data_IF_945032040644
#
_entry.id   IF_945032040644
#
_cell.length_a   1.000
_cell.length_b   1.000
_cell.length_c   1.000
_cell.angle_alpha   90.00
_cell.angle_beta   90.00
_cell.angle_gamma   90.00
#
_symmetry.space_group_name_H-M   'P 1'
#
loop_
_entity.id
_entity.type
_entity.pdbx_description
1 polymer ?
#
# COMPACT_ATOMS: atom_id res chain seq x y z
N UNK A 1 -30.19 -9.68 -11.97
CA UNK A 1 -29.13 -8.56 -11.18
C UNK A 1 -27.65 -8.96 -10.57
N UNK A 2 -27.15 -8.09 -10.95
CA UNK A 2 -25.52 -8.45 -10.69
C UNK A 2 -24.91 -7.97 -9.34
N UNK A 3 -24.20 -8.74 -8.64
CA UNK A 3 -23.67 -8.36 -7.16
C UNK A 3 -23.27 -6.97 -7.61
N UNK A 4 -23.58 -5.98 -6.44
CA UNK A 4 -22.87 -4.73 -6.52
C UNK A 4 -21.98 -4.85 -5.02
N UNK A 5 -20.65 -4.02 -5.47
CA UNK A 5 -19.95 -3.65 -4.75
C UNK A 5 -19.68 -2.12 -4.26
N UNK A 6 -19.76 -1.52 -2.81
CA UNK A 6 -19.66 -0.50 -2.79
C UNK A 6 -18.64 0.16 -1.72
N UNK A 7 -17.69 0.93 -2.56
CA UNK A 7 -16.28 1.65 -2.02
C UNK A 7 -16.29 2.91 -1.87
N UNK A 8 -16.12 3.53 -0.85
CA UNK A 8 -15.60 4.14 -0.23
C UNK A 8 -14.23 4.54 0.43
N UNK A 9 -13.75 5.68 0.07
CA UNK A 9 -12.50 6.56 0.51
C UNK A 9 -12.21 7.66 1.38
N UNK A 10 -11.97 7.84 2.56
CA UNK A 10 -11.92 9.12 3.33
C UNK A 10 -10.42 9.42 3.44
N UNK A 11 -9.60 10.69 3.03
CA UNK A 11 -8.66 10.57 3.14
C UNK A 11 -8.28 12.32 3.83
N UNK A 12 -7.29 12.25 4.25
CA UNK A 12 -6.47 14.11 4.92
C UNK A 12 -5.04 13.63 3.99
N UNK A 13 -5.09 14.92 3.74
CA UNK A 13 -2.89 15.37 3.46
C UNK A 13 -2.97 16.12 4.09
N UNK A 14 -1.23 16.75 3.99
CA UNK A 14 -1.40 18.04 4.72
C UNK A 14 0.51 18.20 4.10
N UNK A 15 1.04 18.81 4.32
CA UNK A 15 2.20 19.43 4.14
C UNK A 15 2.89 20.23 4.87
N UNK A 16 3.79 19.38 5.67
CA UNK A 16 4.78 20.24 6.37
C UNK A 16 5.65 21.27 6.09
N UNK A 17 5.75 22.64 6.53
CA UNK A 17 7.03 23.44 5.87
C UNK A 17 8.52 22.69 6.64
N UNK A 18 8.53 21.65 6.33
CA UNK A 18 9.74 20.79 7.12
C UNK A 18 10.65 20.60 5.80
N UNK A 19 11.92 20.33 5.83
CA UNK A 19 12.93 20.46 4.16
C UNK A 19 12.26 21.38 3.23
N UNK A 20 12.25 20.54 2.03
CA UNK A 20 11.68 20.79 0.69
C UNK A 20 10.72 20.73 0.81
N UNK A 21 9.80 20.10 1.93
CA UNK A 21 8.27 19.93 2.00
C UNK A 21 7.86 18.37 2.28
N UNK A 22 7.23 18.37 3.74
CA UNK A 22 7.12 16.93 3.70
C UNK A 22 5.62 16.87 3.67
N UNK A 23 5.11 15.80 2.81
CA UNK A 23 3.76 15.85 2.39
C UNK A 23 3.38 14.62 3.40
N UNK A 24 2.39 14.31 3.37
CA UNK A 24 1.84 13.34 4.29
C UNK A 24 0.29 13.15 4.11
N UNK A 25 -0.53 11.92 3.23
CA UNK A 25 -1.65 11.84 3.49
C UNK A 25 -1.86 10.16 3.88
N UNK A 26 -3.02 10.27 4.81
CA UNK A 26 -3.45 9.52 5.67
C UNK A 26 -5.15 8.91 4.64
N UNK A 27 -5.78 7.43 4.82
CA UNK A 27 -6.60 7.04 3.99
C UNK A 27 -7.26 5.82 4.59
N UNK A 28 -8.75 6.13 4.58
CA UNK A 28 -9.31 5.19 5.73
C UNK A 28 -10.68 4.51 4.28
N UNK A 29 -10.37 3.30 3.86
CA UNK A 29 -10.99 2.37 2.72
C UNK A 29 -12.00 1.95 3.22
N UNK A 30 -12.98 2.12 2.86
CA UNK A 30 -14.44 1.19 3.08
C UNK A 30 -14.84 0.22 1.97
N UNK A 31 -14.76 -0.84 1.99
CA UNK A 31 -15.89 -1.79 0.82
C UNK A 31 -16.55 -2.49 1.63
N UNK A 32 -17.69 -2.40 0.68
CA UNK A 32 -18.65 -3.67 1.54
C UNK A 32 -19.64 -4.34 -0.18
N UNK A 33 -19.56 -5.62 0.07
CA UNK A 33 -20.46 -6.14 -1.08
C UNK A 33 -21.59 -7.25 -0.91
N UNK A 34 -22.28 -7.21 -1.95
CA UNK A 34 -23.87 -7.38 -1.55
C UNK A 34 -23.37 -9.72 -1.36
N UNK A 35 -24.38 -9.76 -0.78
CA UNK A 35 -24.70 -11.50 -0.65
C UNK A 35 -24.25 -12.21 -1.54
N UNK A 36 -24.48 -12.08 -2.74
CA UNK A 36 -24.20 -12.76 -3.67
C UNK A 36 -23.26 -12.49 -4.44
N UNK A 37 -22.11 -11.87 -3.84
CA UNK A 37 -20.59 -11.46 -4.24
C UNK A 37 -19.90 -12.87 -4.22
N UNK A 38 -19.51 -13.66 -5.51
CA UNK A 38 -18.55 -14.74 -5.65
C UNK A 38 -17.45 -14.47 -4.60
N UNK A 39 -16.89 -14.61 -3.43
CA UNK A 39 -15.93 -14.32 -2.88
C UNK A 39 -14.96 -15.25 -2.49
N UNK A 40 -13.57 -15.16 -3.05
CA UNK A 40 -12.48 -16.35 -2.70
C UNK A 40 -11.83 -15.86 -1.11
N UNK A 41 -12.98 -15.28 -0.42
CA UNK A 41 -12.59 -15.14 0.77
C UNK A 41 -12.89 -16.78 2.02
N UNK A 42 -12.12 -16.91 2.85
CA UNK A 42 -12.23 -18.14 3.56
C UNK A 42 -13.29 -17.71 4.82
N UNK A 43 -12.92 -16.81 4.89
CA UNK A 43 -13.83 -16.17 6.45
C UNK A 43 -15.33 -15.58 6.39
N UNK A 44 -15.74 -15.63 4.91
CA UNK A 44 -16.98 -15.40 4.30
C UNK A 44 -17.50 -13.50 4.59
N UNK A 45 -16.05 -12.53 5.23
CA UNK A 45 -16.94 -11.09 5.15
C UNK A 45 -16.71 -10.78 4.18
N UNK A 46 -18.04 -9.96 4.22
CA UNK A 46 -18.47 -8.69 3.10
C UNK A 46 -17.90 -7.35 3.07
N UNK A 47 -17.57 -6.62 4.40
CA UNK A 47 -17.03 -5.57 4.29
C UNK A 47 -15.37 -5.71 5.08
N UNK A 48 -14.85 -4.96 4.44
CA UNK A 48 -13.29 -4.55 4.53
C UNK A 48 -12.96 -2.97 4.83
N UNK A 49 -11.96 -3.18 5.78
CA UNK A 49 -11.15 -1.74 6.13
C UNK A 49 -10.11 -1.79 5.71
N UNK A 50 -9.58 -0.80 5.33
CA UNK A 50 -7.80 -0.89 5.58
C UNK A 50 -7.94 0.75 5.39
N UNK A 51 -6.60 1.16 6.05
CA UNK A 51 -5.68 2.35 6.24
C UNK A 51 -4.77 2.42 5.60
N UNK A 52 -4.78 3.75 4.57
CA UNK A 52 -3.31 3.68 3.97
C UNK A 52 -2.89 5.01 4.53
N UNK A 53 -1.40 4.94 4.49
CA UNK A 53 -0.48 5.89 4.96
C UNK A 53 0.36 6.40 3.62
N UNK A 54 1.00 7.41 3.35
CA UNK A 54 1.90 7.70 2.75
C UNK A 54 2.41 8.82 3.23
N UNK A 55 4.03 9.05 2.99
CA UNK A 55 4.65 10.19 3.11
C UNK A 55 5.55 10.48 1.74
N UNK A 56 6.04 12.06 1.52
CA UNK A 56 7.02 11.84 0.66
C UNK A 56 7.63 13.11 0.94
N UNK A 57 8.96 13.56 0.72
CA UNK A 57 9.46 14.40 1.14
C UNK A 57 10.56 14.69 -0.35
N UNK A 58 10.93 15.80 -0.94
CA UNK A 58 11.76 16.25 -1.77
C UNK A 58 13.32 16.45 -0.92
N UNK A 59 13.90 15.37 -0.83
CA UNK A 59 15.60 15.57 -0.33
C UNK A 59 16.59 16.94 -1.54
N UNK A 60 16.43 16.56 -3.12
CA UNK A 60 16.85 17.50 -3.61
C UNK A 60 15.88 17.54 -4.60
N UNK A 61 16.38 18.43 -5.88
CA UNK A 61 15.73 18.46 -7.49
C UNK A 61 15.64 17.42 -8.19
N UNK A 62 16.27 16.43 -7.53
CA UNK A 62 16.01 14.90 -8.56
C UNK A 62 15.85 14.11 -7.29
N UNK A 63 15.65 13.99 -5.98
CA UNK A 63 15.50 12.98 -5.19
C UNK A 63 14.35 13.19 -4.56
N UNK A 64 13.44 12.18 -4.40
CA UNK A 64 12.58 12.22 -3.28
C UNK A 64 12.71 11.10 -2.38
N UNK A 65 12.45 10.72 -1.16
CA UNK A 65 12.62 9.81 -0.26
C UNK A 65 11.10 10.07 -0.30
N UNK A 66 10.34 7.99 0.08
CA UNK A 66 8.20 8.30 -0.09
C UNK A 66 8.74 7.01 0.96
N UNK A 67 7.45 6.79 2.13
CA UNK A 67 7.04 5.58 2.50
C UNK A 67 5.00 5.68 2.25
N UNK A 68 5.30 4.50 1.79
CA UNK A 68 3.76 3.71 1.47
C UNK A 68 3.42 2.61 2.62
N UNK A 69 2.41 2.70 3.54
CA UNK A 69 1.69 1.69 4.07
C UNK A 69 0.43 1.37 3.63
N UNK A 70 0.30 0.02 3.94
CA UNK A 70 -1.70 -0.13 3.74
C UNK A 70 -1.41 -0.67 5.43
N UNK A 71 -2.62 -1.30 6.02
CA UNK A 71 -3.09 -1.81 6.85
C UNK A 71 -4.68 -2.59 7.08
N UNK A 72 -4.59 -3.84 7.10
CA UNK A 72 -5.99 -4.43 6.87
C UNK A 72 -6.64 -5.12 8.29
N UNK A 73 -7.49 -3.99 8.75
CA UNK A 73 -8.63 -4.61 9.88
C UNK A 73 -8.59 -5.95 10.19
N UNK A 74 -8.97 -6.09 9.56
CA UNK A 74 -9.74 -7.81 9.24
C UNK A 74 -8.57 -9.09 9.79
N UNK A 75 -7.63 -8.94 8.88
CA UNK A 75 -6.62 -10.21 8.82
C UNK A 75 -5.58 -9.62 9.87
N UNK A 76 -5.46 -8.71 9.93
CA UNK A 76 -4.35 -7.51 10.78
C UNK A 76 -3.14 -7.75 10.16
N UNK A 77 -2.93 -7.72 8.80
CA UNK A 77 -2.20 -7.88 7.37
C UNK A 77 -1.69 -6.06 7.62
N UNK A 78 -0.08 -5.86 6.98
CA UNK A 78 0.22 -4.66 6.91
C UNK A 78 1.60 -4.96 6.04
N UNK A 79 1.80 -4.21 5.60
CA UNK A 79 2.52 -3.90 4.09
C UNK A 79 3.16 -2.15 4.45
N UNK A 80 4.45 -2.01 3.89
CA UNK A 80 5.60 -1.05 4.35
C UNK A 80 6.29 -1.11 3.38
N UNK A 81 6.18 0.45 2.78
CA UNK A 81 7.03 0.29 1.51
C UNK A 81 8.27 1.48 1.39
N UNK A 82 9.26 1.59 1.92
CA UNK A 82 9.90 2.35 1.84
C UNK A 82 10.94 2.42 0.21
N UNK A 83 10.79 3.58 -0.51
CA UNK A 83 11.17 3.71 -1.60
C UNK A 83 11.88 5.47 -2.02
N UNK A 84 13.14 5.57 -2.69
CA UNK A 84 13.94 6.39 -2.74
C UNK A 84 13.65 6.54 -4.60
N UNK A 85 13.20 7.74 -5.00
CA UNK A 85 13.01 8.04 -6.26
C UNK A 85 14.28 8.89 -7.12
N UNK A 86 14.62 8.17 -7.68
CA UNK A 86 16.10 9.50 -8.41
C UNK A 86 14.98 9.94 -10.15
N UNK A 87 15.18 11.46 -10.20
CA UNK A 87 14.53 11.85 -11.57
C UNK A 87 16.36 11.79 -12.56
N UNK A 88 16.35 10.91 -13.70
CA UNK A 88 17.52 11.09 -14.40
C UNK A 88 17.45 11.53 -15.56
N UNK A 89 16.09 11.95 -15.88
CA UNK A 89 15.56 12.99 -16.77
C UNK A 89 14.51 13.62 -15.84
N UNK A 90 13.53 14.22 -17.03
CA UNK A 90 12.31 15.09 -16.64
C UNK A 90 11.06 13.56 -16.69
N UNK A 91 11.69 12.88 -17.33
CA UNK A 91 10.82 11.72 -18.11
C UNK A 91 11.06 9.85 -17.12
N UNK A 92 12.62 10.25 -16.67
CA UNK A 92 13.19 9.11 -16.79
C UNK A 92 13.43 9.14 -15.26
N UNK A 93 12.76 7.87 -14.34
CA UNK A 93 13.17 7.61 -13.07
C UNK A 93 13.82 6.69 -12.48
N UNK A 94 14.49 6.26 -11.62
CA UNK A 94 14.79 5.16 -10.96
C UNK A 94 14.23 5.16 -9.32
N UNK A 95 13.97 3.90 -9.54
CA UNK A 95 13.19 3.74 -8.11
C UNK A 95 14.02 2.55 -7.15
N UNK A 96 14.50 2.75 -6.04
CA UNK A 96 14.82 1.82 -5.46
C UNK A 96 13.85 1.57 -3.96
N UNK A 97 13.27 0.58 -4.47
CA UNK A 97 12.08 0.06 -2.90
C UNK A 97 12.41 -0.90 -1.93
N UNK A 98 12.22 -0.98 -1.27
CA UNK A 98 12.09 -2.24 0.22
C UNK A 98 10.41 -2.18 -0.15
N UNK A 99 9.98 -3.62 -0.21
CA UNK A 99 8.39 -3.97 0.74
C UNK A 99 8.60 -5.31 1.72
N UNK A 100 7.90 -4.62 2.53
CA UNK A 100 8.17 -5.59 3.94
C UNK A 100 6.59 -5.72 4.77
N UNK A 101 5.81 -6.85 4.55
CA UNK A 101 4.65 -7.48 5.17
C UNK A 101 4.68 -8.22 6.30
N UNK A 102 3.51 -8.61 6.92
CA UNK A 102 3.52 -8.73 8.70
C UNK A 102 2.10 -8.98 9.22
N UNK A 103 2.00 -9.85 10.11
CA UNK A 103 0.52 -9.58 10.92
C UNK A 103 1.29 -9.46 12.38
N UNK A 104 0.33 -8.37 12.73
CA UNK A 104 0.27 -7.95 14.02
C UNK A 104 -0.19 -9.08 15.12
N UNK A 105 -0.36 -10.19 14.89
CA UNK A 105 -1.30 -10.93 15.84
C UNK A 105 -0.55 -12.87 16.18
N UNK A 106 0.78 -12.76 15.57
CA UNK A 106 1.81 -13.41 16.17
C UNK A 106 2.51 -14.21 14.44
N UNK A 107 3.60 -14.56 14.63
CA UNK A 107 4.67 -14.96 14.33
C UNK A 107 5.41 -15.61 13.17
N UNK A 108 4.64 -14.88 11.77
CA UNK A 108 4.82 -15.07 10.46
C UNK A 108 5.50 -13.92 10.07
N UNK A 109 6.56 -13.72 9.87
CA UNK A 109 6.88 -13.13 8.59
C UNK A 109 6.98 -12.86 7.50
N UNK A 110 5.68 -13.18 7.14
CA UNK A 110 4.97 -13.52 5.93
C UNK A 110 3.07 -13.19 6.38
N UNK A 111 2.67 -11.87 6.64
CA UNK A 111 1.93 -11.17 6.50
C UNK A 111 1.19 -10.19 5.09
N UNK A 112 1.02 -10.57 4.40
CA UNK A 112 0.27 -10.47 3.21
C UNK A 112 -0.84 -9.48 3.36
N UNK A 113 -0.58 -8.08 2.49
CA UNK A 113 -1.69 -7.08 2.06
C UNK A 113 -2.32 -7.89 0.74
N UNK A 114 -3.66 -9.04 0.83
CA UNK A 114 -4.56 -9.06 0.24
C UNK A 114 -3.86 -10.30 -0.40
N UNK A 115 -4.40 -11.38 -0.01
CA UNK A 115 -5.03 -12.42 -0.88
C UNK A 115 -5.31 -14.04 0.28
N UNK A 116 -6.26 -14.44 0.77
CA UNK A 116 -6.63 -15.74 0.82
C UNK A 116 -6.46 -17.12 -0.11
N UNK A 117 -5.31 -17.01 -0.52
CA UNK A 117 -5.01 -18.41 -1.06
C UNK A 117 -4.68 -19.75 -0.49
N UNK A 118 -4.83 -20.72 -0.75
CA UNK A 118 -4.53 -21.96 0.10
C UNK A 118 -3.33 -22.36 -0.68
N UNK A 119 -2.87 -21.88 -1.33
CA UNK A 119 -1.12 -22.06 -1.70
C UNK A 119 -0.50 -21.08 -1.82
N UNK A 120 0.52 -20.46 -1.27
CA UNK A 120 1.26 -19.49 -1.32
C UNK A 120 3.23 -19.72 -1.25
N UNK A 121 3.80 -19.64 -2.09
CA UNK A 121 5.22 -20.04 -2.71
C UNK A 121 6.63 -19.33 -2.33
N UNK A 122 6.20 -17.74 -1.84
CA UNK A 122 7.59 -16.89 -2.09
C UNK A 122 7.50 -16.20 -0.60
N UNK A 123 8.38 -15.62 -0.69
CA UNK A 123 9.07 -14.08 0.58
C UNK A 123 8.22 -12.96 0.04
N UNK A 124 7.32 -12.45 1.31
CA UNK A 124 6.74 -11.24 0.87
C UNK A 124 7.39 -10.05 1.03
N UNK A 125 8.20 -10.13 1.60
CA UNK A 125 9.75 -8.87 1.78
C UNK A 125 10.10 -8.87 0.21
N UNK A 126 10.74 -8.01 0.04
CA UNK A 126 11.37 -8.17 -1.39
C UNK A 126 12.28 -6.56 -1.35
N UNK A 127 13.41 -6.51 -1.97
CA UNK A 127 14.20 -5.26 -2.82
C UNK A 127 13.85 -5.40 -3.78
N UNK A 128 14.11 -3.96 -4.14
CA UNK A 128 13.29 -3.78 -6.18
C UNK A 128 14.26 -2.98 -6.43
N UNK A 129 14.87 -2.49 -7.61
CA UNK A 129 15.52 -1.48 -8.44
C UNK A 129 14.45 -1.31 -9.54
N UNK A 130 13.91 -0.29 -10.02
CA UNK A 130 12.62 -0.37 -11.33
C UNK A 130 13.37 1.19 -11.59
N UNK A 131 13.39 0.45 -13.09
CA UNK A 131 13.42 1.75 -14.22
C UNK A 131 11.72 2.40 -14.63
N UNK A 132 11.85 3.28 -14.49
CA UNK A 132 10.10 3.75 -15.58
C UNK A 132 10.26 5.03 -16.27
N UNK A 133 9.76 5.14 -17.73
CA UNK A 133 9.94 5.94 -18.39
C UNK A 133 8.72 6.53 -18.23
N UNK A 134 8.10 7.74 -18.23
CA UNK A 134 6.79 8.22 -18.59
C UNK A 134 6.73 8.80 -19.41
N UNK A 135 6.13 8.58 -20.81
CA UNK A 135 5.91 8.77 -22.03
C UNK A 135 4.31 10.02 -22.34
#
# INVERSE_FOLDING_TARGET
SSPVQFDTVFGTDYTFEIGKGLHILMEYFLSTKQKEFSTSDLKGQRTYHHIGFSMDQPIDIEIKWQIYSLYDFLDKSFQIIPQIEYSVTDDLFLYFHGKIGGDINGNKTNGRLYQRTNSFSGTESSIGLTVANYF
#
